data_IF_695923012632
#
_entry.id   IF_695923012632
#
_cell.length_a   1.000
_cell.length_b   1.000
_cell.length_c   1.000
_cell.angle_alpha   90.00
_cell.angle_beta   90.00
_cell.angle_gamma   90.00
#
_symmetry.space_group_name_H-M   'P 1'
#
loop_
_entity.id
_entity.type
_entity.pdbx_description
1 polymer ?
#
# COMPACT_ATOMS: atom_id res chain seq x y z
N UNK A 1 4.45 10.99 -11.21
CA UNK A 1 5.63 12.10 -10.31
C UNK A 1 5.46 13.51 -10.42
N UNK A 2 6.16 13.84 -11.79
CA UNK A 2 5.78 15.39 -11.89
C UNK A 2 4.39 15.97 -12.58
N UNK A 3 3.93 14.97 -13.48
CA UNK A 3 2.39 15.22 -13.78
C UNK A 3 1.47 15.11 -12.80
N UNK A 4 1.50 14.64 -11.29
CA UNK A 4 0.41 14.91 -10.94
C UNK A 4 0.89 15.78 -9.92
N UNK A 5 2.39 16.09 -9.84
CA UNK A 5 2.55 17.75 -8.82
C UNK A 5 1.94 18.73 -9.92
N UNK A 6 2.25 18.63 -11.24
CA UNK A 6 1.80 19.73 -11.86
C UNK A 6 0.20 20.31 -11.97
N UNK A 7 -0.19 19.26 -11.87
CA UNK A 7 -1.79 18.78 -11.81
C UNK A 7 -2.62 19.05 -10.66
N UNK A 8 -2.07 18.87 -9.40
CA UNK A 8 -2.36 19.55 -8.21
C UNK A 8 -1.63 20.85 -7.68
N UNK A 9 -0.75 21.36 -8.17
CA UNK A 9 0.36 23.01 -8.53
C UNK A 9 -1.31 24.14 -8.99
N UNK A 10 -1.54 23.49 -10.19
CA UNK A 10 -2.69 23.98 -11.07
C UNK A 10 -4.16 24.49 -10.17
N UNK A 11 -4.40 23.69 -8.80
CA UNK A 11 -5.90 23.35 -8.51
C UNK A 11 -5.48 23.75 -6.86
N UNK A 12 -4.79 25.33 -7.22
CA UNK A 12 -4.76 26.62 -6.59
C UNK A 12 -5.63 26.97 -5.01
N UNK A 13 -5.08 26.11 -4.16
CA UNK A 13 -5.78 26.33 -2.78
C UNK A 13 -4.33 26.90 -1.72
N UNK A 14 -4.36 28.17 -0.94
CA UNK A 14 -3.43 28.59 -0.31
C UNK A 14 -3.16 28.04 1.29
N UNK A 15 -1.83 28.45 2.20
CA UNK A 15 -1.64 28.07 3.09
C UNK A 15 -1.69 26.83 3.83
N UNK A 16 -0.68 25.38 3.42
CA UNK A 16 -0.05 24.09 4.06
C UNK A 16 0.95 24.25 3.47
N UNK A 17 1.93 23.85 4.80
CA UNK A 17 4.03 23.49 4.26
C UNK A 17 3.47 22.67 2.63
N UNK A 18 4.52 23.12 1.96
CA UNK A 18 5.29 22.61 1.20
C UNK A 18 5.40 20.96 1.15
N UNK A 19 6.02 20.85 2.77
CA UNK A 19 6.30 19.37 2.41
C UNK A 19 5.04 18.89 2.98
N UNK A 20 3.93 19.13 3.77
CA UNK A 20 2.44 18.07 4.27
C UNK A 20 1.76 17.92 2.51
N UNK A 21 1.76 19.03 1.80
CA UNK A 21 0.94 18.78 0.28
C UNK A 21 1.76 17.69 -0.58
N UNK A 22 3.23 17.66 -0.69
CA UNK A 22 4.51 16.85 -1.09
C UNK A 22 3.55 15.46 -0.63
N UNK A 23 3.53 15.09 0.45
CA UNK A 23 2.91 13.88 1.47
C UNK A 23 1.91 13.68 0.91
N UNK A 24 1.01 14.05 0.75
CA UNK A 24 -1.11 14.12 0.58
C UNK A 24 -0.55 13.65 -1.02
N UNK A 25 0.26 14.24 -2.02
CA UNK A 25 0.22 13.92 -3.42
C UNK A 25 1.30 12.70 -3.46
N UNK A 26 1.89 12.13 -2.83
CA UNK A 26 2.51 10.74 -2.72
C UNK A 26 1.82 9.96 -1.86
N UNK A 27 0.92 10.21 -1.16
CA UNK A 27 0.03 8.81 -0.48
C UNK A 27 -1.22 8.86 -1.46
N UNK A 28 -1.92 10.21 -2.42
CA UNK A 28 -2.84 9.84 -3.46
C UNK A 28 -2.25 8.93 -4.66
N UNK A 29 -0.73 9.23 -4.85
CA UNK A 29 -0.49 8.13 -5.90
C UNK A 29 -0.02 7.28 -5.69
N UNK A 30 0.56 6.13 -4.52
CA UNK A 30 0.46 5.56 -4.02
C UNK A 30 -0.78 4.77 -4.19
N UNK A 31 -1.65 5.23 -3.42
CA UNK A 31 -3.07 4.56 -2.79
C UNK A 31 -4.02 4.44 -4.34
N UNK A 32 -3.61 5.44 -5.32
CA UNK A 32 -4.39 5.13 -6.54
C UNK A 32 -3.49 4.12 -7.38
N UNK A 33 -2.16 3.84 -7.37
CA UNK A 33 -1.51 2.66 -8.11
C UNK A 33 -1.76 1.64 -7.41
N UNK A 34 -1.88 1.41 -6.15
CA UNK A 34 -2.23 -0.13 -5.39
C UNK A 34 -3.22 -0.36 -5.35
N UNK A 35 -4.27 0.67 -6.37
CA UNK A 35 -5.98 0.24 -6.10
C UNK A 35 -6.23 -0.04 -5.01
N UNK A 36 -5.65 0.31 -4.14
CA UNK A 36 -6.51 0.47 -2.45
C UNK A 36 -7.67 1.89 -3.01
N UNK A 37 -7.74 2.97 -3.56
CA UNK A 37 -8.81 4.04 -3.69
C UNK A 37 -9.50 4.28 -2.15
N UNK A 38 -9.12 4.88 -1.41
CA UNK A 38 -9.65 5.50 0.18
C UNK A 38 -10.75 6.52 -0.20
N UNK A 39 -10.65 7.50 -1.68
CA UNK A 39 -11.58 8.24 -1.36
C UNK A 39 -11.36 9.52 -0.85
N UNK A 40 -10.33 9.50 0.19
CA UNK A 40 -10.06 11.00 1.16
C UNK A 40 -9.80 11.99 0.00
N UNK A 41 -8.63 11.72 -0.78
CA UNK A 41 -8.27 12.31 -1.60
C UNK A 41 -8.66 12.36 -3.27
N UNK A 42 -9.30 13.61 -3.49
CA UNK A 42 -10.36 13.58 -4.99
C UNK A 42 -10.18 14.71 -5.71
N UNK A 43 -9.72 14.44 -6.91
CA UNK A 43 -9.97 15.57 -7.95
C UNK A 43 -11.58 16.84 -8.29
N UNK A 44 -11.68 17.60 -8.28
CA UNK A 44 -12.91 18.29 -7.92
C UNK A 44 -12.87 18.86 -9.16
N UNK A 45 -11.95 19.11 -9.79
CA UNK A 45 -12.18 19.91 -11.35
C UNK A 45 -11.99 19.33 -12.34
N UNK A 46 -12.47 19.65 -13.58
CA UNK A 46 -12.78 18.85 -14.91
C UNK A 46 -11.40 17.99 -15.43
N UNK A 47 -10.37 19.09 -15.25
CA UNK A 47 -9.03 19.34 -15.86
C UNK A 47 -8.63 18.04 -15.34
N UNK A 48 -8.16 18.12 -13.75
CA UNK A 48 -8.21 16.92 -12.84
C UNK A 48 -7.79 15.65 -13.33
N UNK A 49 -9.61 15.78 -12.77
CA UNK A 49 -10.10 14.05 -13.38
C UNK A 49 -9.64 13.86 -14.79
N UNK A 50 -9.56 14.67 -15.78
CA UNK A 50 -9.39 14.06 -17.25
C UNK A 50 -7.53 14.02 -17.09
N UNK A 51 -6.70 14.50 -16.60
CA UNK A 51 -4.99 13.96 -16.33
C UNK A 51 -5.04 13.17 -15.39
N UNK A 52 -6.19 12.98 -14.05
CA UNK A 52 -5.68 11.54 -13.34
C UNK A 52 -6.03 10.72 -13.75
N UNK A 53 -6.82 10.75 -15.09
CA UNK A 53 -7.81 9.49 -15.83
C UNK A 53 -6.19 8.99 -16.77
N UNK A 54 -5.85 9.88 -17.35
CA UNK A 54 -4.73 9.36 -18.33
C UNK A 54 -3.61 8.78 -17.31
N UNK A 55 -3.47 9.58 -16.58
CA UNK A 55 -2.06 9.18 -15.70
C UNK A 55 -2.35 7.47 -15.26
N UNK A 56 -3.61 7.39 -14.51
CA UNK A 56 -3.72 6.20 -13.96
C UNK A 56 -4.05 4.75 -15.06
N UNK A 57 -4.05 5.33 -16.02
CA UNK A 57 -4.54 4.05 -17.16
C UNK A 57 -2.77 3.57 -17.60
N UNK A 58 -1.71 4.32 -17.80
CA UNK A 58 -0.50 4.42 -18.58
C UNK A 58 0.48 3.87 -17.10
N UNK A 59 -0.04 4.52 -15.54
CA UNK A 59 1.17 4.36 -14.42
C UNK A 59 0.29 2.90 -13.77
N UNK A 60 -0.60 2.96 -14.23
CA UNK A 60 -1.04 0.85 -13.58
C UNK A 60 -0.42 0.04 -14.17
N UNK A 61 -0.34 0.04 -15.65
CA UNK A 61 0.28 -0.71 -16.22
C UNK A 61 1.67 -1.08 -15.75
N UNK A 62 2.47 0.45 -15.71
CA UNK A 62 3.91 0.42 -16.08
C UNK A 62 3.83 0.24 -14.38
N UNK A 63 3.42 0.31 -13.35
CA UNK A 63 3.27 0.02 -11.76
C UNK A 63 3.17 -1.64 -11.70
N UNK A 64 2.25 -2.13 -12.39
CA UNK A 64 2.21 -3.79 -12.75
C UNK A 64 3.47 -4.28 -13.27
N UNK A 65 3.68 -3.78 -13.90
CA UNK A 65 5.07 -4.80 -14.54
C UNK A 65 6.22 -4.16 -13.57
N UNK A 66 6.49 -3.43 -13.16
CA UNK A 66 7.54 -2.74 -11.80
C UNK A 66 7.18 -3.95 -10.80
N UNK A 67 6.01 -3.84 -10.49
CA UNK A 67 6.22 -5.05 -9.53
C UNK A 67 6.10 -6.63 -9.91
N UNK A 68 5.78 -6.72 -10.71
CA UNK A 68 5.91 -8.15 -11.39
C UNK A 68 7.41 -8.82 -11.13
N UNK A 69 8.29 -7.69 -11.97
CA UNK A 69 9.58 -7.73 -11.83
C UNK A 69 10.29 -8.10 -10.61
N UNK A 70 9.87 -7.27 -9.76
CA UNK A 70 10.68 -6.88 -8.30
C UNK A 70 10.37 -8.02 -7.61
N UNK A 71 8.59 -8.06 -7.29
CA UNK A 71 8.27 -9.81 -6.78
C UNK A 71 9.09 -11.00 -6.93
N UNK A 72 9.56 -11.64 -8.91
CA UNK A 72 9.90 -12.18 -9.29
C UNK A 72 11.41 -12.70 -8.51
N UNK A 73 12.38 -11.26 -8.93
CA UNK A 73 13.70 -11.54 -7.74
C UNK A 73 13.46 -11.71 -6.89
N UNK A 74 12.68 -11.21 -5.88
CA UNK A 74 12.84 -11.22 -4.44
C UNK A 74 12.10 -12.24 -3.94
N UNK A 75 10.60 -13.31 -4.71
CA UNK A 75 10.22 -14.43 -4.35
C UNK A 75 11.70 -15.48 -4.81
N UNK A 76 12.57 -15.48 -5.86
CA UNK A 76 13.60 -16.57 -5.80
C UNK A 76 14.45 -16.26 -5.13
N UNK A 77 15.28 -15.23 -4.84
CA UNK A 77 15.80 -14.42 -3.67
C UNK A 77 15.51 -15.47 -2.59
N UNK A 78 14.01 -14.92 -2.08
CA UNK A 78 13.21 -16.07 -0.96
C UNK A 78 13.70 -17.34 -0.97
N UNK A 79 13.00 -17.61 -2.17
CA UNK A 79 13.04 -19.31 -1.80
C UNK A 79 14.16 -20.20 -2.21
N UNK A 80 15.40 -19.48 -2.71
CA UNK A 80 16.40 -20.01 -2.42
C UNK A 80 17.50 -20.07 -1.37
N UNK A 81 16.81 -19.01 -0.30
CA UNK A 81 17.30 -19.00 0.93
C UNK A 81 16.76 -20.27 2.06
N UNK A 82 15.59 -19.61 1.90
CA UNK A 82 14.47 -21.15 2.70
C UNK A 82 14.70 -22.18 2.30
N UNK A 83 15.17 -22.66 0.97
CA UNK A 83 15.34 -24.06 0.77
C UNK A 83 16.41 -24.56 1.05
N UNK A 84 17.53 -23.88 1.56
CA UNK A 84 19.18 -23.79 1.72
C UNK A 84 18.51 -23.67 3.38
N UNK A 85 17.95 -22.97 4.05
CA UNK A 85 17.74 -23.44 5.52
C UNK A 85 16.90 -24.67 6.10
N UNK A 86 16.04 -24.66 4.98
CA UNK A 86 15.26 -26.06 5.10
C UNK A 86 16.10 -27.30 4.72
N UNK A 87 16.96 -27.44 4.00
CA UNK A 87 18.00 -28.02 4.30
C UNK A 87 18.65 -28.71 4.98
N UNK A 88 19.49 -27.63 5.60
CA UNK A 88 20.18 -28.18 6.83
C UNK A 88 19.34 -27.73 8.31
N UNK A 89 18.23 -27.62 7.61
CA UNK A 89 17.32 -27.71 9.14
C UNK A 89 17.30 -29.59 9.33
N UNK A 90 17.39 -29.81 11.44
CA UNK A 90 17.04 -31.20 11.53
C UNK A 90 15.91 -31.52 11.39
N UNK A 91 14.53 -30.69 11.18
CA UNK A 91 13.50 -31.01 10.43
C UNK A 91 13.10 -31.44 9.16
N UNK A 92 14.32 -31.80 7.84
CA UNK A 92 14.79 -32.06 6.43
C UNK A 92 13.14 -33.20 6.10
N UNK A 93 12.76 -33.84 7.58
CA UNK A 93 11.43 -35.34 6.49
C UNK A 93 10.42 -34.00 6.77
N UNK A 94 9.73 -32.51 6.81
CA UNK A 94 8.53 -32.57 6.96
C UNK A 94 8.29 -31.88 5.16
N UNK A 95 7.42 -32.03 4.97
CA UNK A 95 7.16 -32.18 3.05
C UNK A 95 7.37 -30.07 2.70
N UNK A 96 8.45 -30.14 2.22
CA UNK A 96 8.61 -28.71 1.84
C UNK A 96 7.64 -27.80 1.50
N UNK A 97 6.77 -28.67 0.74
CA UNK A 97 5.16 -27.65 0.54
C UNK A 97 4.60 -27.15 1.20
N UNK A 98 4.48 -28.01 2.95
CA UNK A 98 3.53 -27.35 3.67
C UNK A 98 4.58 -26.40 4.60
N UNK A 99 6.02 -26.62 4.68
CA UNK A 99 7.06 -25.66 5.37
C UNK A 99 6.65 -24.13 4.32
N UNK A 100 6.41 -24.36 3.26
CA UNK A 100 6.51 -22.64 2.24
C UNK A 100 4.75 -22.09 2.42
N UNK A 101 3.52 -22.91 2.40
CA UNK A 101 2.63 -22.79 2.87
C UNK A 101 2.49 -21.82 4.50
N UNK A 102 2.76 -22.69 5.26
CA UNK A 102 2.97 -22.68 6.66
C UNK A 102 3.47 -20.61 6.87
N UNK A 103 4.91 -20.61 6.09
CA UNK A 103 5.45 -19.34 6.16
C UNK A 103 4.70 -18.42 5.51
N UNK A 104 3.91 -18.26 4.16
CA UNK A 104 3.12 -17.46 3.80
C UNK A 104 2.36 -16.99 4.32
N UNK A 105 1.62 -18.25 4.88
CA UNK A 105 0.49 -17.86 6.03
C UNK A 105 1.02 -16.96 7.30
N UNK A 106 2.02 -16.91 7.72
CA UNK A 106 2.49 -16.23 8.33
C UNK A 106 3.43 -14.90 8.18
N UNK A 107 3.54 -14.45 6.88
CA UNK A 107 3.96 -13.41 6.52
C UNK A 107 2.43 -12.56 6.26
N UNK A 108 1.13 -13.22 5.52
CA UNK A 108 0.38 -12.26 5.50
C UNK A 108 -0.17 -11.85 6.95
N UNK A 109 -0.36 -13.07 8.62
CA UNK A 109 -0.82 -13.10 9.42
C UNK A 109 0.43 -11.49 10.24
N UNK A 110 1.36 -11.36 10.06
CA UNK A 110 2.56 -10.65 10.53
C UNK A 110 1.65 -8.80 9.56
N UNK A 111 1.68 -8.76 8.56
CA UNK A 111 1.14 -7.93 7.53
C UNK A 111 0.20 -6.72 8.44
N UNK A 112 -1.06 -8.10 8.82
CA UNK A 112 -2.14 -7.79 9.34
C UNK A 112 -2.09 -7.05 10.29
N UNK A 113 -1.43 -7.81 11.21
CA UNK A 113 -0.88 -7.54 12.75
C UNK A 113 0.05 -6.07 12.96
N UNK A 114 0.63 -5.90 11.96
CA UNK A 114 1.53 -4.60 11.84
C UNK A 114 0.55 -3.23 11.42
N UNK A 115 0.01 -3.80 9.98
CA UNK A 115 -1.43 -2.56 9.87
C UNK A 115 -2.50 -2.55 10.84
N UNK A 116 -3.18 -3.64 11.62
CA UNK A 116 -4.24 -2.86 12.62
C UNK A 116 -3.41 -2.53 14.23
N UNK A 117 -2.34 -2.61 14.15
CA UNK A 117 -1.68 -2.20 15.34
C UNK A 117 -1.18 -0.67 15.19
N UNK A 118 -0.53 -0.65 13.79
CA UNK A 118 -0.21 0.95 12.98
C UNK A 118 -1.54 1.85 13.57
N UNK A 119 -2.76 0.85 13.05
CA UNK A 119 -4.18 1.90 13.23
C UNK A 119 -4.78 2.04 13.97
N UNK A 120 -4.95 1.45 15.11
CA UNK A 120 -4.92 1.02 16.29
C UNK A 120 -4.15 2.10 17.17
N UNK A 121 -2.96 2.38 17.00
CA UNK A 121 -1.75 3.65 17.77
C UNK A 121 -1.94 4.85 17.11
N UNK A 122 -2.45 4.96 15.99
CA UNK A 122 -2.09 6.10 14.98
C UNK A 122 -3.52 6.71 15.03
N UNK A 123 -4.42 6.03 14.59
CA UNK A 123 -5.64 6.35 14.40
C UNK A 123 -6.81 6.38 15.51
N UNK A 124 -6.65 6.19 16.87
CA UNK A 124 -7.37 5.59 18.04
C UNK A 124 -8.63 4.80 17.61
N UNK A 125 -8.76 4.23 16.80
CA UNK A 125 -9.91 3.11 16.31
C UNK A 125 -9.73 2.01 17.41
N UNK A 126 -11.08 1.40 17.09
CA UNK A 126 -11.43 0.18 18.23
C UNK A 126 -10.45 -1.10 17.37
N UNK A 127 -10.32 -1.92 18.27
CA UNK A 127 -9.39 -3.19 17.68
C UNK A 127 -10.23 -3.90 15.99
N UNK A 128 -11.42 -4.08 16.64
CA UNK A 128 -12.02 -4.57 15.67
C UNK A 128 -11.92 -3.84 14.15
N UNK A 129 -11.90 -2.55 14.33
CA UNK A 129 -11.71 -1.57 13.25
C UNK A 129 -10.78 -1.49 12.56
N UNK A 130 -9.85 -1.20 13.44
CA UNK A 130 -8.03 -1.90 12.59
C UNK A 130 -7.78 -3.18 12.35
N UNK A 131 -8.13 -3.84 12.96
CA UNK A 131 -7.99 -5.45 12.25
C UNK A 131 -8.59 -5.14 10.59
N UNK A 132 -10.26 -4.71 10.73
CA UNK A 132 -11.10 -4.47 9.28
C UNK A 132 -10.18 -4.44 8.76
N UNK A 133 -9.90 -2.50 8.81
CA UNK A 133 -9.38 -1.55 8.00
C UNK A 133 -8.01 -2.44 7.56
N UNK A 134 -7.07 -3.20 8.14
CA UNK A 134 -6.00 -3.59 7.78
C UNK A 134 -5.76 -4.95 7.22
N UNK A 135 -6.87 -5.89 6.74
CA UNK A 135 -7.36 -6.38 6.25
C UNK A 135 -7.66 -5.94 4.55
N UNK A 136 -8.89 -4.99 4.65
CA UNK A 136 -9.76 -4.35 3.64
C UNK A 136 -8.44 -3.84 2.63
N UNK A 137 -7.41 -3.11 3.33
CA UNK A 137 -6.27 -2.39 2.67
C UNK A 137 -5.15 -3.35 2.07
N UNK A 138 -4.74 -4.60 2.46
CA UNK A 138 -4.10 -5.86 2.13
C UNK A 138 -4.55 -6.35 1.01
N UNK A 139 -6.04 -6.46 1.12
CA UNK A 139 -6.97 -6.93 0.00
C UNK A 139 -7.03 -6.01 -1.18
N UNK A 140 -6.73 -5.25 -1.19
CA UNK A 140 -7.17 -4.27 -2.11
C UNK A 140 -8.72 -3.29 -2.41
N UNK A 141 -9.39 -4.23 -1.39
CA UNK A 141 -10.94 -4.54 -1.76
C UNK A 141 -11.83 -3.03 -1.51
N UNK A 142 -11.41 -2.23 -0.11
CA UNK A 142 -11.58 -1.04 0.03
C UNK A 142 -12.93 -0.64 -0.31
N UNK A 143 -13.63 -0.24 1.09
CA UNK A 143 -15.14 0.01 1.15
C UNK A 143 -15.28 1.47 1.37
N UNK A 144 -14.15 2.45 1.16
CA UNK A 144 -14.46 3.67 1.70
C UNK A 144 -15.06 4.05 3.12
N UNK A 145 -15.05 3.17 4.06
CA UNK A 145 -16.12 3.31 5.33
C UNK A 145 -15.08 4.12 5.96
N UNK A 146 -13.54 3.58 6.13
CA UNK A 146 -12.47 4.68 6.72
C UNK A 146 -11.73 4.75 5.94
N UNK A 147 -10.82 6.02 6.37
CA UNK A 147 -9.59 6.93 5.60
C UNK A 147 -8.83 7.57 6.59
N UNK A 148 -7.53 6.99 6.70
CA UNK A 148 -6.78 7.74 7.54
C UNK A 148 -7.14 9.41 7.34
N UNK A 149 -7.29 10.16 8.27
CA UNK A 149 -7.13 10.98 8.87
C UNK A 149 -6.19 12.23 8.66
N UNK A 150 -6.26 13.04 8.09
CA UNK A 150 -4.68 13.43 6.99
C UNK A 150 -3.78 14.43 8.52
N UNK A 151 -4.06 14.23 10.06
CA UNK A 151 -3.92 14.58 10.72
C UNK A 151 -2.43 14.08 10.86
N UNK A 152 -1.99 12.41 10.89
CA UNK A 152 -1.14 12.79 10.36
C UNK A 152 0.43 12.62 9.92
N UNK A 153 -0.33 13.62 8.69
CA UNK A 153 0.33 14.33 8.33
C UNK A 153 0.89 15.38 8.46
N UNK A 154 -0.34 16.15 9.47
CA UNK A 154 -0.22 17.24 10.51
C UNK A 154 0.91 17.67 11.21
N UNK A 155 1.65 16.55 11.56
CA UNK A 155 2.46 16.72 12.79
C UNK A 155 4.26 16.40 11.99
N UNK A 156 3.96 16.36 10.43
CA UNK A 156 5.16 16.01 9.77
C UNK A 156 5.52 17.38 9.10
#
# INVERSE_FOLDING_TARGET
MLLGIVAYFLSGRSKVSLTSKLVNDIYFVIVTLTSVGYGDIVPHTTIAKIMISLYILVGFWMWGILINHLMDDELEQLRTRLVKWCDNSPYKNFNNHKVMIYLTIGVIFCFIIIGAFRSYFLETMSVIDSFYLSVVSISTVDYEDYSFDGRVFEFI
#
